data_IF_032084731009
#
_entry.id   IF_032084731009
#
_cell.length_a   1.000
_cell.length_b   1.000
_cell.length_c   1.000
_cell.angle_alpha   90.00
_cell.angle_beta   90.00
_cell.angle_gamma   90.00
#
_symmetry.space_group_name_H-M   'P 1'
#
loop_
_entity.id
_entity.type
_entity.pdbx_description
1 polymer ?
#
# COMPACT_ATOMS: atom_id res chain seq x y z
N UNK A 1 26.59 -19.88 -34.53
CA UNK A 1 27.43 -19.31 -33.46
C UNK A 1 27.19 -17.56 -33.72
N UNK A 2 26.30 -16.77 -32.94
CA UNK A 2 25.99 -15.75 -32.55
C UNK A 2 27.18 -14.73 -33.80
N UNK A 3 26.16 -14.31 -34.58
CA UNK A 3 27.14 -12.88 -35.52
C UNK A 3 27.47 -11.98 -34.49
N UNK A 4 29.02 -11.39 -34.78
CA UNK A 4 29.54 -10.21 -34.07
C UNK A 4 28.92 -9.35 -34.75
N UNK A 5 28.35 -9.26 -35.41
CA UNK A 5 26.90 -7.84 -35.25
C UNK A 5 25.72 -8.16 -34.40
N UNK A 6 25.53 -9.32 -34.24
CA UNK A 6 24.52 -9.36 -33.11
C UNK A 6 24.82 -9.28 -32.00
N UNK A 7 26.23 -9.37 -31.60
CA UNK A 7 27.02 -9.34 -29.73
C UNK A 7 27.26 -7.89 -29.73
N UNK A 8 27.89 -6.84 -30.87
CA UNK A 8 27.50 -5.90 -30.75
C UNK A 8 26.40 -5.14 -30.67
N UNK A 9 25.32 -5.11 -31.75
CA UNK A 9 23.52 -5.17 -31.09
C UNK A 9 23.36 -5.14 -29.78
N UNK A 10 23.62 -6.41 -29.10
CA UNK A 10 22.88 -6.74 -27.97
C UNK A 10 23.98 -6.19 -26.82
N UNK A 11 25.28 -5.94 -27.07
CA UNK A 11 25.94 -4.57 -25.98
C UNK A 11 25.52 -3.45 -25.99
N UNK A 12 24.98 -2.62 -27.26
CA UNK A 12 24.63 -1.58 -27.31
C UNK A 12 23.14 -1.34 -26.98
N UNK A 13 22.23 -2.32 -27.12
CA UNK A 13 20.84 -2.72 -26.43
C UNK A 13 20.98 -2.83 -24.72
N UNK A 14 22.13 -3.42 -24.31
CA UNK A 14 22.15 -3.52 -22.52
C UNK A 14 22.59 -2.39 -22.31
N UNK A 15 23.47 -1.82 -22.76
CA UNK A 15 23.91 -0.16 -22.48
C UNK A 15 23.02 0.72 -22.61
N UNK A 16 21.99 0.59 -23.52
CA UNK A 16 21.00 1.85 -23.13
C UNK A 16 20.10 1.06 -22.00
N UNK A 17 19.86 -0.31 -21.86
CA UNK A 17 18.79 -0.55 -20.53
C UNK A 17 19.85 -0.23 -19.91
N UNK A 18 20.96 -0.22 -19.09
CA UNK A 18 21.47 -0.01 -18.23
C UNK A 18 21.50 1.38 -17.56
N UNK A 19 21.52 2.59 -18.49
CA UNK A 19 21.13 4.11 -18.89
C UNK A 19 19.84 4.34 -18.10
N UNK A 20 18.90 3.97 -18.95
CA UNK A 20 17.44 3.94 -18.57
C UNK A 20 16.94 3.28 -16.99
N UNK A 21 17.82 2.25 -16.68
CA UNK A 21 17.25 1.68 -15.28
C UNK A 21 18.30 2.51 -14.17
N UNK A 22 19.56 3.19 -14.70
CA UNK A 22 20.42 4.33 -13.33
C UNK A 22 19.57 5.45 -13.69
N UNK A 23 18.44 5.79 -14.59
CA UNK A 23 17.81 7.05 -14.37
C UNK A 23 16.68 7.04 -13.95
N UNK A 24 15.80 5.70 -13.72
CA UNK A 24 14.95 5.37 -13.07
C UNK A 24 15.68 5.56 -12.02
N UNK A 25 16.49 4.60 -11.23
CA UNK A 25 16.70 4.70 -10.26
C UNK A 25 17.09 6.04 -9.17
N UNK A 26 17.11 6.77 -10.00
CA UNK A 26 17.58 8.65 -9.20
C UNK A 26 16.53 9.05 -9.11
N UNK A 27 15.27 8.73 -10.16
CA UNK A 27 14.13 9.26 -9.98
C UNK A 27 13.33 8.67 -8.99
N UNK A 28 13.86 7.46 -8.65
CA UNK A 28 12.99 6.77 -7.26
C UNK A 28 13.25 7.01 -6.32
N UNK A 29 14.96 7.02 -6.21
CA UNK A 29 15.31 7.77 -4.92
C UNK A 29 14.94 9.25 -4.34
N UNK A 30 14.73 9.62 -5.23
CA UNK A 30 14.81 11.01 -4.91
C UNK A 30 12.92 11.25 -4.57
N UNK A 31 11.93 10.39 -5.38
CA UNK A 31 10.87 10.60 -4.67
C UNK A 31 10.96 9.55 -3.29
N UNK A 32 10.93 8.73 -2.92
CA UNK A 32 11.55 7.91 -1.63
C UNK A 32 11.95 9.02 -0.20
N UNK A 33 13.27 10.05 -1.01
CA UNK A 33 13.28 10.99 -0.23
C UNK A 33 12.58 11.79 0.16
N UNK A 34 11.45 12.36 -0.91
CA UNK A 34 10.16 12.87 -0.50
C UNK A 34 9.26 12.64 0.38
N UNK A 35 9.09 11.53 0.11
CA UNK A 35 7.93 10.94 0.87
C UNK A 35 8.77 10.33 2.55
N UNK A 36 9.74 10.45 2.46
CA UNK A 36 10.33 10.12 4.04
C UNK A 36 10.42 11.42 4.81
N UNK A 37 10.64 12.63 3.90
CA UNK A 37 10.76 14.00 4.88
C UNK A 37 9.40 14.00 5.05
N UNK A 38 8.36 14.20 4.09
CA UNK A 38 6.91 14.21 4.52
C UNK A 38 6.32 13.30 5.51
N UNK A 39 6.86 12.05 5.93
CA UNK A 39 6.74 11.11 7.00
C UNK A 39 7.26 11.54 8.21
N UNK A 40 8.23 12.15 8.20
CA UNK A 40 8.78 12.50 9.29
C UNK A 40 8.39 13.89 9.63
N UNK A 41 7.85 14.98 9.23
CA UNK A 41 7.37 16.23 9.46
C UNK A 41 6.05 15.66 9.93
N UNK A 42 5.06 14.83 9.97
CA UNK A 42 4.02 14.19 10.25
C UNK A 42 3.61 13.57 11.41
N UNK A 43 4.61 13.08 11.83
CA UNK A 43 5.16 12.09 13.40
C UNK A 43 4.54 12.80 14.20
N UNK A 44 5.66 14.07 14.33
CA UNK A 44 5.41 14.45 15.84
C UNK A 44 3.67 15.16 15.88
N UNK A 45 3.14 15.18 14.64
CA UNK A 45 1.67 15.94 14.99
C UNK A 45 0.41 14.24 15.38
N UNK A 46 1.16 13.41 14.66
CA UNK A 46 0.90 11.83 14.77
C UNK A 46 1.25 11.70 17.04
N UNK A 47 2.04 11.82 17.42
CA UNK A 47 2.44 11.58 18.60
C UNK A 47 1.50 12.27 19.62
N UNK A 48 0.98 14.01 19.61
CA UNK A 48 0.73 14.58 19.90
C UNK A 48 -0.81 14.02 19.62
N UNK A 49 -1.16 13.87 18.48
CA UNK A 49 -2.15 13.36 18.30
C UNK A 49 -2.87 11.98 19.38
N UNK A 50 -2.10 11.55 19.15
CA UNK A 50 -2.22 10.21 20.26
C UNK A 50 -1.89 10.67 21.63
N UNK A 51 -1.04 11.48 22.33
CA UNK A 51 -1.03 11.46 23.46
C UNK A 51 -2.24 12.11 23.93
N UNK A 52 -3.34 13.10 23.14
CA UNK A 52 -4.22 13.92 23.22
C UNK A 52 -5.47 13.07 23.33
N UNK A 53 -5.52 12.06 22.50
CA UNK A 53 -6.71 10.41 22.22
C UNK A 53 -6.84 9.96 23.83
N UNK A 54 -5.39 9.60 24.06
CA UNK A 54 -4.89 8.89 25.48
C UNK A 54 -5.53 9.83 26.41
N UNK A 55 -5.23 10.96 26.83
CA UNK A 55 -5.67 11.98 27.79
C UNK A 55 -7.33 12.04 27.78
N UNK A 56 -7.87 11.99 26.96
CA UNK A 56 -9.59 12.06 26.75
C UNK A 56 -9.36 10.67 27.54
N UNK A 57 -9.53 9.68 26.91
CA UNK A 57 -9.66 8.20 27.12
C UNK A 57 -9.79 8.01 28.17
N UNK A 58 -8.34 8.52 29.63
CA UNK A 58 -8.50 8.43 30.28
C UNK A 58 -8.98 9.12 31.55
N UNK A 59 -9.68 10.00 31.21
CA UNK A 59 -10.57 10.90 31.47
C UNK A 59 -11.67 10.22 31.68
N UNK A 60 -12.50 10.13 33.60
CA UNK A 60 -13.72 9.76 33.70
C UNK A 60 -14.67 10.41 33.25
N UNK A 61 -14.57 11.68 32.75
CA UNK A 61 -16.23 12.55 32.05
C UNK A 61 -16.03 11.88 30.43
N UNK A 62 -15.82 10.73 30.10
CA UNK A 62 -15.48 10.48 28.86
C UNK A 62 -15.84 8.78 28.84
N UNK A 63 -16.04 8.44 29.72
CA UNK A 63 -16.71 7.04 29.52
C UNK A 63 -17.74 6.48 28.72
N UNK A 64 -18.43 7.79 29.03
CA UNK A 64 -19.98 7.10 27.74
C UNK A 64 -20.28 7.56 26.52
N UNK A 65 -18.57 7.90 25.68
CA UNK A 65 -18.75 8.47 25.02
C UNK A 65 -18.73 6.96 23.80
N UNK A 66 -19.73 7.19 22.53
CA UNK A 66 -19.82 6.26 21.96
C UNK A 66 -18.40 5.56 21.07
N UNK A 67 -17.63 6.04 20.87
CA UNK A 67 -16.37 5.78 19.77
C UNK A 67 -15.36 4.82 21.38
N UNK A 68 -15.63 5.47 22.90
CA UNK A 68 -15.11 4.42 23.67
C UNK A 68 -15.32 3.47 23.85
N UNK A 69 -16.75 3.32 24.13
CA UNK A 69 -17.35 1.78 24.17
C UNK A 69 -16.80 0.91 23.41
N UNK A 70 -16.44 -0.65 24.14
CA UNK A 70 -16.34 -1.67 23.45
C UNK A 70 -17.38 -2.48 22.95
N UNK A 71 -17.59 -2.88 21.82
CA UNK A 71 -18.78 -3.63 20.66
C UNK A 71 -18.62 -4.58 20.66
N UNK A 72 -19.19 -5.61 20.33
CA UNK A 72 -19.54 -7.05 19.66
C UNK A 72 -18.43 -5.97 18.09
N UNK A 73 -17.46 -6.98 17.63
CA UNK A 73 -16.71 -6.95 16.28
C UNK A 73 -18.36 -8.07 15.28
N UNK A 74 -18.55 -7.28 14.21
CA UNK A 74 -19.66 -7.61 13.79
C UNK A 74 -19.12 -7.70 12.34
N UNK A 75 -18.07 -7.09 11.98
CA UNK A 75 -17.66 -7.16 10.47
C UNK A 75 -15.64 -6.56 10.58
N UNK A 76 -15.01 -7.25 10.07
CA UNK A 76 -13.36 -6.50 10.08
C UNK A 76 -13.06 -6.28 8.58
N UNK A 77 -12.61 -4.88 8.84
CA UNK A 77 -12.41 -3.96 7.77
C UNK A 77 -10.55 -4.37 7.81
N UNK A 78 -10.15 -4.63 6.41
CA UNK A 78 -8.56 -4.49 5.97
C UNK A 78 -8.76 -3.69 4.98
N UNK A 79 -7.60 -2.65 5.72
CA UNK A 79 -6.91 -1.65 5.02
C UNK A 79 -5.68 -2.04 3.87
N UNK A 80 -5.35 -2.41 2.87
CA UNK A 80 -4.02 -3.48 2.06
C UNK A 80 -3.95 -1.79 1.25
N UNK A 81 -2.36 -2.12 1.66
CA UNK A 81 -1.89 -1.01 0.43
C UNK A 81 -0.82 -1.55 0.06
N UNK A 82 -0.75 -1.28 -1.57
CA UNK A 82 0.16 -1.95 -2.75
C UNK A 82 0.93 -0.79 -3.32
N UNK A 83 1.70 -1.53 -4.52
CA UNK A 83 1.72 -0.64 -5.09
C UNK A 83 1.40 0.06 -6.03
N UNK A 84 1.56 1.13 -7.11
CA UNK A 84 0.84 1.12 -8.20
C UNK A 84 1.37 0.35 -9.43
N UNK A 85 2.40 0.59 -9.42
CA UNK A 85 3.32 0.20 -10.59
C UNK A 85 4.49 -1.19 -9.86
N UNK A 86 4.73 -1.90 -10.94
CA UNK A 86 5.37 -3.20 -11.07
C UNK A 86 6.67 -2.47 -10.80
N UNK A 87 7.45 -3.67 -10.94
CA UNK A 87 9.31 -3.71 -10.56
C UNK A 87 9.02 -3.22 -8.94
N UNK A 88 8.36 -3.62 -7.96
CA UNK A 88 8.39 -3.06 -6.64
C UNK A 88 9.03 -4.63 -5.90
N UNK A 89 9.86 -5.37 -6.64
CA UNK A 89 10.30 -6.54 -5.99
C UNK A 89 8.85 -7.69 -5.99
N UNK A 90 8.80 -8.45 -4.48
CA UNK A 90 8.33 -9.31 -3.78
C UNK A 90 6.81 -8.44 -2.95
N UNK A 91 7.32 -7.12 -2.56
CA UNK A 91 6.37 -6.75 -2.01
C UNK A 91 4.70 -6.87 -2.13
N UNK A 92 4.18 -6.64 -2.88
CA UNK A 92 2.59 -6.44 -3.51
C UNK A 92 2.21 -8.15 -3.37
N UNK A 93 3.22 -8.60 -3.65
CA UNK A 93 2.46 -10.20 -3.95
C UNK A 93 3.15 -11.03 -1.86
N UNK A 94 4.01 -10.92 -1.71
CA UNK A 94 3.97 -10.94 -0.16
C UNK A 94 2.88 -10.55 1.00
N UNK A 95 2.31 -9.24 0.65
CA UNK A 95 1.07 -7.97 1.27
C UNK A 95 0.11 -9.04 1.04
N UNK A 96 -0.32 -9.46 -0.59
CA UNK A 96 -1.73 -9.95 -0.97
C UNK A 96 -1.60 -11.19 -0.28
N UNK A 97 -0.25 -12.36 -0.07
CA UNK A 97 -0.48 -13.71 0.17
C UNK A 97 -0.71 -13.40 1.68
N UNK A 98 -0.09 -12.38 2.50
CA UNK A 98 -0.36 -12.31 3.83
C UNK A 98 -1.62 -12.39 3.91
N UNK A 99 -2.20 -11.28 3.63
CA UNK A 99 -3.92 -11.01 3.60
C UNK A 99 -4.80 -12.28 3.27
N UNK A 100 -4.58 -12.95 2.42
CA UNK A 100 -5.70 -14.18 2.57
C UNK A 100 -4.94 -15.17 3.14
N UNK A 101 -3.91 -15.35 3.52
CA UNK A 101 -3.87 -16.47 4.40
C UNK A 101 -4.98 -16.15 5.64
N UNK A 102 -4.31 -14.40 5.91
CA UNK A 102 -5.23 -13.73 7.06
C UNK A 102 -6.76 -14.31 7.39
N UNK A 103 -7.22 -13.81 6.00
CA UNK A 103 -9.09 -14.11 5.94
C UNK A 103 -9.38 -15.34 6.22
N UNK A 104 -8.54 -16.10 5.20
CA UNK A 104 -8.69 -17.69 5.65
C UNK A 104 -9.08 -18.21 6.49
N UNK A 105 -8.06 -17.37 7.52
CA UNK A 105 -7.47 -18.34 9.17
C UNK A 105 -8.63 -18.13 9.89
N UNK A 106 -8.96 -16.26 9.36
CA UNK A 106 -10.25 -15.88 10.64
C UNK A 106 -11.59 -15.69 9.90
N UNK A 107 -12.04 -15.48 8.99
CA UNK A 107 -13.38 -15.84 8.35
C UNK A 107 -14.00 -16.66 7.33
N UNK A 108 -14.80 -17.17 7.64
CA UNK A 108 -15.32 -18.40 6.71
C UNK A 108 -16.50 -17.48 5.99
N UNK A 109 -16.77 -16.71 5.53
CA UNK A 109 -17.78 -15.83 4.52
C UNK A 109 -17.15 -14.64 3.92
N UNK A 110 -17.44 -14.14 2.85
CA UNK A 110 -17.07 -13.11 3.02
C UNK A 110 -18.04 -11.92 3.43
N UNK A 111 -19.56 -12.17 3.41
CA UNK A 111 -20.10 -10.91 4.55
C UNK A 111 -19.06 -10.63 5.64
N UNK A 112 -18.40 -11.42 6.80
CA UNK A 112 -17.90 -11.42 7.74
C UNK A 112 -16.59 -10.03 7.62
N UNK A 113 -15.86 -9.60 6.19
CA UNK A 113 -15.05 -8.63 5.76
C UNK A 113 -15.61 -7.77 4.90
N UNK A 114 -14.46 -6.71 4.75
CA UNK A 114 -14.59 -5.74 4.15
C UNK A 114 -13.18 -5.47 3.62
N UNK A 115 -12.86 -5.43 2.38
CA UNK A 115 -11.77 -4.61 1.52
C UNK A 115 -11.34 -3.32 1.01
N UNK A 116 -10.21 -2.88 1.78
CA UNK A 116 -10.11 -1.26 1.29
C UNK A 116 -8.94 -1.63 0.60
N UNK A 117 -8.50 -1.66 -0.54
CA UNK A 117 -7.46 -1.38 -1.38
C UNK A 117 -7.04 -0.20 -1.66
N UNK A 118 -5.65 0.15 -1.52
CA UNK A 118 -5.02 1.10 -2.22
C UNK A 118 -3.62 0.82 -2.87
N UNK A 119 -3.77 1.31 -4.23
CA UNK A 119 -3.06 0.81 -5.19
C UNK A 119 -3.19 -0.14 -6.36
N UNK A 120 -2.66 0.21 -7.75
CA UNK A 120 -3.01 -0.83 -8.45
C UNK A 120 -3.02 -2.01 -8.43
N UNK A 121 -1.88 -2.73 -8.09
CA UNK A 121 -1.54 -4.34 -8.18
C UNK A 121 -2.22 -5.04 -7.24
N UNK A 122 -2.65 -4.23 -5.94
CA UNK A 122 -3.73 -4.95 -5.00
C UNK A 122 -5.07 -5.29 -5.55
N UNK A 123 -5.87 -3.80 -6.67
CA UNK A 123 -6.90 -3.51 -6.73
C UNK A 123 -7.14 -4.64 -8.08
N UNK A 124 -5.85 -5.14 -9.22
CA UNK A 124 -6.04 -6.24 -9.86
C UNK A 124 -6.11 -7.62 -10.00
N UNK A 125 -5.41 -7.71 -8.29
CA UNK A 125 -5.92 -8.98 -8.12
C UNK A 125 -7.06 -9.30 -7.44
N UNK A 126 -7.90 -8.63 -6.51
CA UNK A 126 -8.99 -8.52 -6.19
C UNK A 126 -10.04 -9.26 -7.05
N UNK A 127 -9.99 -7.90 -8.49
CA UNK A 127 -11.06 -7.51 -8.98
C UNK A 127 -11.65 -9.03 -10.13
N UNK A 128 -10.28 -9.92 -10.19
CA UNK A 128 -10.87 -11.21 -10.45
C UNK A 128 -10.76 -12.45 -9.48
N UNK A 129 -11.49 -11.53 -8.22
CA UNK A 129 -11.76 -12.89 -7.42
C UNK A 129 -13.11 -12.65 -6.65
N UNK A 130 -13.21 -11.47 -6.90
CA UNK A 130 -15.29 -11.27 -6.58
C UNK A 130 -15.18 -11.03 -5.54
N UNK A 131 -13.87 -10.37 -5.06
CA UNK A 131 -14.09 -10.02 -3.37
C UNK A 131 -14.88 -8.30 -3.52
N UNK A 132 -15.71 -8.15 -2.22
CA UNK A 132 -16.13 -6.96 -2.08
C UNK A 132 -15.36 -5.63 -1.94
N UNK A 133 -14.87 -4.84 -2.83
CA UNK A 133 -13.27 -3.81 -3.30
C UNK A 133 -14.55 -2.38 -2.73
N UNK A 134 -13.95 -2.22 -1.44
CA UNK A 134 -13.97 -0.81 -1.79
C UNK A 134 -12.52 -0.16 -2.17
N UNK A 135 -12.56 0.74 -4.12
CA UNK A 135 -11.41 0.90 -4.21
C UNK A 135 -11.53 2.44 -3.96
N UNK A 136 -10.87 3.12 -3.21
CA UNK A 136 -10.33 4.66 -3.18
C UNK A 136 -9.46 5.02 -4.13
N UNK A 137 -10.02 5.63 -5.46
CA UNK A 137 -8.97 6.23 -6.34
C UNK A 137 -7.57 6.82 -5.73
N UNK A 138 -6.20 6.12 -6.35
CA UNK A 138 -5.72 7.04 -5.56
C UNK A 138 -5.00 8.66 -5.50
N UNK A 139 -4.47 9.17 -4.39
CA UNK A 139 -4.44 10.47 -4.98
C UNK A 139 -3.53 10.96 -6.14
N UNK A 140 -3.17 10.23 -6.20
CA UNK A 140 -2.44 10.48 -7.93
C UNK A 140 -3.69 10.72 -9.07
N UNK A 141 -4.69 9.87 -8.99
CA UNK A 141 -6.00 9.89 -10.09
C UNK A 141 -6.48 11.16 -10.04
N UNK A 142 -6.90 11.61 -8.58
CA UNK A 142 -7.02 13.00 -8.57
C UNK A 142 -6.64 14.22 -8.84
N UNK A 143 -5.65 14.32 -9.69
CA UNK A 143 -4.64 15.29 -10.20
C UNK A 143 -4.74 15.03 -11.98
N UNK A 144 -5.70 14.07 -12.46
CA UNK A 144 -6.11 13.88 -14.17
C UNK A 144 -7.40 14.68 -14.42
N UNK A 145 -8.32 14.82 -13.24
CA UNK A 145 -9.42 15.74 -13.74
C UNK A 145 -9.77 16.90 -13.70
#
# INVERSE_FOLDING_TARGET
MASLKEIDSRIKSTSKMKQITKAMNMVSSSKLRRAEKNTKSFRPYMEKMQDAITAVAGSNSTSNHPMLKSRDIKRSGYLVITSDKGLAGAYSTNVLKSLVNDINSKHNDSSEYSLIVLGQQGVDFFKHRGCLLYTSPSPRDRQKS
#
